data_IF_989709861770
#
_entry.id   IF_989709861770
#
_cell.length_a   1.000
_cell.length_b   1.000
_cell.length_c   1.000
_cell.angle_alpha   90.00
_cell.angle_beta   90.00
_cell.angle_gamma   90.00
#
_symmetry.space_group_name_H-M   'P 1'
#
loop_
_entity.id
_entity.type
_entity.pdbx_description
1 polymer ?
#
# COMPACT_ATOMS: atom_id res chain seq x y z
N UNK A 1 -62.58 -45.90 39.91
CA UNK A 1 -61.80 -46.12 38.01
C UNK A 1 -60.59 -44.49 38.34
N UNK A 2 -58.95 -44.91 37.70
CA UNK A 2 -57.92 -44.36 38.16
C UNK A 2 -57.71 -44.13 36.60
N UNK A 3 -57.71 -43.05 35.93
CA UNK A 3 -56.93 -43.54 34.43
C UNK A 3 -55.81 -42.73 34.92
N UNK A 4 -54.52 -44.01 34.67
CA UNK A 4 -53.33 -44.16 34.20
C UNK A 4 -52.76 -43.44 32.73
N UNK A 5 -52.44 -42.14 32.95
CA UNK A 5 -52.01 -41.49 31.32
C UNK A 5 -50.62 -42.42 31.19
N UNK A 6 -50.31 -42.01 29.99
CA UNK A 6 -49.13 -42.76 29.58
C UNK A 6 -47.43 -42.04 29.67
N UNK A 7 -47.60 -41.21 30.35
CA UNK A 7 -46.11 -40.06 30.77
C UNK A 7 -45.64 -40.86 32.21
N UNK A 8 -46.73 -40.93 33.23
CA UNK A 8 -46.31 -41.66 34.80
C UNK A 8 -45.31 -43.21 35.08
N UNK A 9 -45.18 -43.37 33.99
CA UNK A 9 -44.25 -44.67 34.29
C UNK A 9 -42.69 -43.96 35.13
N UNK A 10 -42.79 -44.52 36.42
CA UNK A 10 -40.93 -44.47 37.19
C UNK A 10 -40.49 -45.04 36.68
N UNK A 11 -39.41 -44.84 35.55
CA UNK A 11 -38.62 -45.51 35.09
C UNK A 11 -38.22 -44.66 33.41
N UNK A 12 -38.31 -43.95 33.09
CA UNK A 12 -37.32 -42.81 31.74
C UNK A 12 -36.66 -41.82 32.56
N UNK A 13 -35.91 -42.18 32.61
CA UNK A 13 -34.31 -41.54 33.06
C UNK A 13 -34.43 -40.50 31.23
N UNK A 14 -35.37 -39.57 31.48
CA UNK A 14 -35.37 -38.68 30.39
C UNK A 14 -34.06 -38.02 30.34
N UNK A 15 -33.05 -38.12 28.92
CA UNK A 15 -32.11 -37.54 28.84
C UNK A 15 -32.07 -36.12 29.28
N UNK A 16 -32.26 -35.04 29.78
CA UNK A 16 -32.29 -34.10 30.59
C UNK A 16 -31.11 -33.34 29.80
N UNK A 17 -31.17 -32.54 28.17
CA UNK A 17 -31.27 -31.25 28.03
C UNK A 17 -29.58 -31.09 28.19
N UNK A 18 -28.78 -32.16 28.39
CA UNK A 18 -27.17 -31.42 28.03
C UNK A 18 -27.04 -31.11 26.22
N UNK A 19 -27.33 -29.76 26.19
CA UNK A 19 -27.03 -29.14 24.90
C UNK A 19 -25.20 -28.98 25.63
N UNK A 20 -24.67 -29.98 24.61
CA UNK A 20 -22.94 -29.75 24.57
C UNK A 20 -22.67 -28.42 23.86
N UNK A 21 -22.51 -27.31 24.76
CA UNK A 21 -21.41 -26.50 24.21
C UNK A 21 -20.69 -26.99 23.56
N UNK A 22 -20.13 -26.37 22.10
CA UNK A 22 -19.30 -26.76 21.69
C UNK A 22 -17.88 -25.59 22.48
N UNK A 23 -17.26 -26.63 22.97
CA UNK A 23 -16.27 -26.53 23.48
C UNK A 23 -14.82 -25.67 22.71
N UNK A 24 -14.12 -24.53 22.57
CA UNK A 24 -13.70 -24.33 21.64
C UNK A 24 -12.53 -25.44 21.30
N UNK A 25 -11.84 -25.34 19.76
CA UNK A 25 -10.86 -27.02 19.76
C UNK A 25 -9.86 -26.50 21.01
N UNK A 26 -9.57 -27.51 21.71
CA UNK A 26 -8.11 -27.82 22.08
C UNK A 26 -7.43 -28.60 21.38
N UNK A 27 -6.14 -28.07 21.40
CA UNK A 27 -5.59 -28.73 20.12
C UNK A 27 -5.08 -30.01 21.00
N UNK A 28 -4.99 -30.90 20.48
CA UNK A 28 -4.88 -32.64 20.80
C UNK A 28 -3.10 -32.31 20.19
N UNK A 29 -2.13 -32.68 21.08
CA UNK A 29 -1.10 -32.70 21.26
C UNK A 29 -0.07 -32.25 22.59
N UNK A 30 0.91 -33.18 22.90
CA UNK A 30 1.38 -34.90 22.67
C UNK A 30 2.27 -34.72 24.15
N UNK A 31 2.46 -36.03 24.16
CA UNK A 31 3.39 -36.24 25.63
C UNK A 31 4.45 -35.55 26.41
N UNK A 32 4.32 -35.48 27.48
CA UNK A 32 5.56 -35.33 28.46
C UNK A 32 6.94 -35.00 27.74
N UNK A 33 7.31 -33.51 27.36
CA UNK A 33 8.60 -33.09 27.07
C UNK A 33 8.87 -32.02 27.60
N UNK A 34 10.18 -31.90 28.25
CA UNK A 34 10.50 -30.91 28.82
C UNK A 34 11.16 -29.89 27.81
N UNK A 35 10.48 -28.83 27.75
CA UNK A 35 10.79 -27.51 26.82
C UNK A 35 11.10 -26.22 27.34
N UNK A 36 11.92 -25.92 27.24
CA UNK A 36 12.26 -24.30 27.48
C UNK A 36 11.33 -23.47 26.73
N UNK A 37 10.84 -22.30 27.65
CA UNK A 37 9.28 -21.73 27.16
C UNK A 37 10.09 -21.02 25.95
N UNK A 38 9.27 -21.14 24.60
CA UNK A 38 9.39 -20.65 23.09
C UNK A 38 8.69 -19.44 23.75
N UNK A 39 8.91 -18.53 23.20
CA UNK A 39 8.51 -17.10 22.92
C UNK A 39 6.86 -17.41 22.60
N UNK A 40 6.20 -16.82 22.60
CA UNK A 40 4.91 -16.88 21.87
C UNK A 40 4.89 -16.10 21.09
N UNK A 41 3.78 -17.09 19.40
CA UNK A 41 4.17 -16.74 18.10
C UNK A 41 3.54 -15.02 18.31
N UNK A 42 3.95 -14.26 18.63
CA UNK A 42 4.11 -12.58 18.02
C UNK A 42 3.62 -12.66 16.83
N UNK A 43 2.21 -11.94 16.82
CA UNK A 43 1.80 -12.46 15.52
C UNK A 43 2.62 -11.57 14.34
N UNK A 44 2.08 -11.75 12.77
CA UNK A 44 3.50 -11.13 11.88
C UNK A 44 3.44 -10.09 12.09
N UNK A 45 4.51 -9.08 12.43
CA UNK A 45 4.79 -7.36 12.16
C UNK A 45 3.88 -6.75 10.62
N UNK A 46 3.84 -5.56 10.25
CA UNK A 46 3.28 -5.57 8.60
C UNK A 46 3.87 -5.79 8.35
N UNK A 47 3.37 -5.46 6.78
CA UNK A 47 4.62 -5.64 5.37
C UNK A 47 5.22 -4.16 5.33
N UNK A 48 4.81 -3.42 6.08
CA UNK A 48 5.53 -1.80 6.09
C UNK A 48 6.68 -1.66 7.32
N UNK A 49 6.54 -2.45 9.10
CA UNK A 49 7.58 -2.37 9.34
C UNK A 49 8.83 -3.39 9.23
N UNK A 50 8.06 -3.91 8.64
CA UNK A 50 9.46 -5.20 7.41
C UNK A 50 9.70 -4.34 6.70
N UNK A 51 9.74 -3.77 5.88
CA UNK A 51 10.39 -2.95 4.55
C UNK A 51 11.32 -1.89 5.66
N UNK A 52 10.53 -1.09 6.61
CA UNK A 52 11.60 -0.28 7.02
C UNK A 52 12.85 -0.88 8.16
N UNK A 53 12.22 -1.68 8.37
CA UNK A 53 13.65 -2.43 8.89
C UNK A 53 14.81 -3.32 8.23
N UNK A 54 13.87 -4.02 7.17
CA UNK A 54 15.02 -4.13 6.03
C UNK A 54 15.62 -3.65 5.71
N UNK A 55 15.67 -1.70 5.07
CA UNK A 55 15.95 -0.63 4.70
C UNK A 55 17.13 -0.07 5.79
N UNK A 56 16.93 -0.30 6.97
CA UNK A 56 17.21 0.16 8.51
C UNK A 56 18.60 -0.58 8.19
N UNK A 57 18.26 -1.85 8.50
CA UNK A 57 19.87 -3.14 8.45
C UNK A 57 20.91 -3.05 7.09
N UNK A 58 19.78 -2.93 5.82
CA UNK A 58 20.89 -3.10 5.11
C UNK A 58 21.38 -1.51 4.85
N UNK A 59 21.03 0.01 5.35
CA UNK A 59 21.86 1.08 5.53
C UNK A 59 23.33 0.69 6.70
N UNK A 60 22.82 0.12 7.71
CA UNK A 60 23.86 0.12 8.86
C UNK A 60 24.57 -1.71 7.83
N UNK A 61 24.61 -2.28 7.46
CA UNK A 61 25.59 -3.48 6.56
C UNK A 61 26.24 -2.69 6.06
N UNK A 62 25.71 -1.67 5.03
CA UNK A 62 26.59 -0.82 4.32
C UNK A 62 27.48 0.09 4.66
N UNK A 63 27.37 0.55 6.18
CA UNK A 63 28.21 1.44 6.90
C UNK A 63 29.08 0.71 7.10
N UNK A 64 29.15 -0.71 7.85
CA UNK A 64 30.42 -1.42 8.28
C UNK A 64 31.50 -2.40 7.01
N UNK A 65 30.20 -2.47 6.07
CA UNK A 65 30.65 -3.18 4.60
C UNK A 65 31.66 -2.69 3.19
N UNK A 66 31.26 -0.87 3.89
CA UNK A 66 31.90 -0.21 2.84
C UNK A 66 31.22 0.17 1.61
N UNK A 67 31.60 0.68 0.65
CA UNK A 67 30.99 1.10 -0.74
C UNK A 67 30.88 -0.19 -1.54
N UNK A 68 29.75 -0.72 -0.94
CA UNK A 68 29.14 -1.92 -1.53
C UNK A 68 28.04 -1.40 -2.70
N UNK A 69 28.27 -2.05 -3.82
CA UNK A 69 27.66 -2.03 -5.34
C UNK A 69 26.33 -2.49 -5.30
N UNK A 70 25.02 -2.52 -5.66
CA UNK A 70 24.23 -3.36 -5.70
C UNK A 70 24.26 -4.44 -6.73
N UNK A 71 23.93 -5.46 -6.16
CA UNK A 71 24.56 -7.02 -6.62
C UNK A 71 23.28 -6.90 -8.23
N UNK A 72 22.45 -6.13 -8.13
CA UNK A 72 21.56 -6.02 -9.55
C UNK A 72 21.24 -5.10 -10.67
N UNK A 73 23.00 -4.29 -9.99
CA UNK A 73 23.60 -3.42 -10.75
C UNK A 73 23.13 -2.04 -11.40
N UNK A 74 22.01 -1.71 -10.29
CA UNK A 74 21.37 -0.38 -10.22
C UNK A 74 20.25 -0.20 -11.40
N UNK A 75 20.09 1.13 -11.11
CA UNK A 75 18.70 1.12 -12.16
C UNK A 75 19.34 2.88 -12.85
N UNK A 76 19.09 2.95 -14.12
CA UNK A 76 19.44 4.11 -15.24
C UNK A 76 17.83 4.83 -15.20
N UNK A 77 17.26 4.36 -15.04
CA UNK A 77 15.89 5.05 -15.65
C UNK A 77 15.52 6.69 -15.45
N UNK A 78 16.55 7.30 -14.62
CA UNK A 78 16.13 8.56 -14.07
C UNK A 78 14.94 9.34 -13.81
N UNK A 79 13.81 8.31 -12.70
CA UNK A 79 12.69 8.49 -12.24
C UNK A 79 11.51 8.58 -13.10
N UNK A 80 12.09 8.15 -14.68
CA UNK A 80 10.93 8.09 -15.78
C UNK A 80 9.79 7.39 -15.56
N UNK A 81 10.49 5.70 -15.09
CA UNK A 81 9.84 4.45 -15.23
C UNK A 81 9.39 4.06 -14.09
N UNK A 82 9.62 4.75 -12.78
CA UNK A 82 10.04 4.48 -11.61
C UNK A 82 9.34 5.83 -10.71
N UNK A 83 9.39 5.58 -9.29
CA UNK A 83 8.86 6.93 -8.73
C UNK A 83 10.26 7.13 -7.91
N UNK A 84 10.68 8.25 -8.15
CA UNK A 84 11.57 8.93 -7.42
C UNK A 84 11.94 8.53 -6.13
N UNK A 85 13.36 8.19 -5.84
CA UNK A 85 13.71 7.30 -4.09
C UNK A 85 13.44 8.81 -3.24
N UNK A 86 12.38 8.24 -2.44
CA UNK A 86 12.40 8.88 -1.27
C UNK A 86 13.63 9.56 0.17
N UNK A 87 14.36 8.65 -0.17
CA UNK A 87 15.58 9.09 0.46
C UNK A 87 17.07 9.44 0.10
N UNK A 88 17.25 9.22 -1.13
CA UNK A 88 18.30 9.11 -1.61
C UNK A 88 18.19 9.86 -3.22
N UNK A 89 17.16 10.88 -3.40
CA UNK A 89 16.64 11.41 -4.69
C UNK A 89 17.85 11.63 -5.92
N UNK A 90 18.69 11.93 -5.71
CA UNK A 90 20.06 12.72 -6.75
C UNK A 90 21.50 12.08 -6.08
N UNK A 91 22.20 11.66 -6.88
CA UNK A 91 23.43 11.34 -6.36
C UNK A 91 24.25 12.67 -6.21
N UNK A 92 24.61 12.91 -5.34
CA UNK A 92 25.25 14.32 -4.79
C UNK A 92 27.05 14.81 -5.48
N UNK A 93 27.35 13.55 -6.30
CA UNK A 93 28.81 13.34 -6.58
C UNK A 93 28.98 13.73 -8.28
N UNK A 94 27.58 13.04 -9.05
CA UNK A 94 27.54 12.71 -10.81
C UNK A 94 26.20 13.51 -10.74
N UNK A 95 25.40 13.60 -9.92
CA UNK A 95 24.16 14.42 -10.24
C UNK A 95 22.95 13.41 -11.08
N UNK A 96 23.74 12.02 -10.42
CA UNK A 96 22.47 11.20 -11.65
C UNK A 96 21.33 11.18 -11.03
N UNK A 97 20.02 11.82 -11.51
CA UNK A 97 18.87 11.04 -10.40
C UNK A 97 18.65 9.75 -10.40
N UNK A 98 17.89 8.75 -9.09
CA UNK A 98 18.21 8.08 -8.57
C UNK A 98 15.76 7.43 -8.31
N UNK A 99 15.81 6.35 -9.42
CA UNK A 99 14.32 6.04 -8.70
C UNK A 99 14.76 5.23 -7.30
N UNK A 100 13.00 5.00 -7.05
CA UNK A 100 13.12 3.87 -5.74
C UNK A 100 13.82 2.48 -6.20
N UNK A 101 13.93 1.96 -6.99
CA UNK A 101 15.09 0.83 -7.16
C UNK A 101 16.46 0.96 -6.73
N UNK A 102 17.10 2.06 -6.68
CA UNK A 102 18.38 2.50 -6.00
C UNK A 102 18.24 2.85 -5.00
N UNK A 103 18.59 1.68 -4.20
CA UNK A 103 18.86 1.64 -2.52
C UNK A 103 19.34 2.59 -2.14
N UNK A 104 19.22 3.47 -1.00
CA UNK A 104 20.46 3.99 -0.53
C UNK A 104 21.63 3.40 0.13
N UNK A 105 21.51 2.09 0.95
CA UNK A 105 22.49 1.21 1.30
C UNK A 105 22.97 1.13 -0.05
N UNK A 106 23.51 1.14 -0.99
CA UNK A 106 24.20 0.71 -1.71
C UNK A 106 24.92 1.78 -2.86
N UNK A 107 26.47 1.61 -3.21
CA UNK A 107 27.02 2.78 -4.38
C UNK A 107 26.00 3.64 -5.20
N UNK A 108 26.34 4.55 -5.74
CA UNK A 108 25.89 4.95 -6.96
C UNK A 108 26.07 4.31 -8.45
N UNK A 109 25.76 3.54 -9.21
CA UNK A 109 25.71 3.12 -10.23
C UNK A 109 26.12 3.74 -11.25
N UNK A 110 26.83 5.04 -11.56
CA UNK A 110 26.84 5.85 -12.57
C UNK A 110 28.93 5.74 -12.00
N UNK A 111 28.75 6.65 -10.73
CA UNK A 111 30.38 6.75 -10.33
C UNK A 111 30.82 6.00 -9.09
N UNK A 112 29.66 5.38 -8.63
CA UNK A 112 30.65 4.28 -7.52
C UNK A 112 30.64 5.01 -6.04
N UNK A 113 30.15 6.62 -5.96
CA UNK A 113 30.29 6.94 -4.89
C UNK A 113 29.23 6.77 -3.88
N UNK A 114 29.50 6.93 -2.61
CA UNK A 114 28.06 6.62 -1.66
C UNK A 114 26.76 7.52 -1.50
N UNK A 115 25.51 7.66 -2.20
CA UNK A 115 24.54 7.78 -2.26
C UNK A 115 24.64 9.20 -0.81
N UNK A 116 24.84 8.52 0.04
CA UNK A 116 24.64 9.33 1.55
C UNK A 116 26.00 9.95 1.78
N UNK A 117 26.02 10.59 2.56
CA UNK A 117 27.29 11.15 3.54
C UNK A 117 26.99 10.57 4.83
N UNK A 118 28.05 10.25 5.57
CA UNK A 118 28.53 9.48 6.94
C UNK A 118 27.26 10.40 7.89
N UNK A 119 27.29 11.66 8.01
CA UNK A 119 26.26 12.01 8.90
C UNK A 119 24.59 12.57 8.80
N UNK A 120 24.22 12.31 6.83
CA UNK A 120 23.16 11.82 6.28
C UNK A 120 22.48 10.17 6.77
N UNK A 121 23.44 9.73 6.73
CA UNK A 121 22.88 8.17 6.80
C UNK A 121 22.73 8.05 8.67
N UNK A 122 23.26 8.58 9.52
CA UNK A 122 22.92 8.26 10.59
C UNK A 122 21.68 9.27 11.02
N UNK A 123 21.41 10.13 10.41
CA UNK A 123 20.17 10.99 10.45
C UNK A 123 18.85 10.31 9.81
N UNK A 124 19.10 9.27 8.77
CA UNK A 124 18.66 8.56 8.06
C UNK A 124 17.89 7.43 9.02
N UNK A 125 19.09 6.73 9.34
CA UNK A 125 18.94 6.01 10.98
C UNK A 125 17.37 6.00 11.86
N UNK A 126 17.84 7.36 12.11
CA UNK A 126 17.06 7.66 13.35
C UNK A 126 15.83 7.88 13.26
N UNK A 127 15.99 8.13 12.29
CA UNK A 127 13.98 9.14 11.72
C UNK A 127 13.80 7.27 11.14
N UNK A 128 14.42 6.64 10.51
CA UNK A 128 14.01 5.13 10.20
C UNK A 128 13.63 4.68 11.48
N UNK A 129 14.10 4.67 12.51
CA UNK A 129 13.92 4.04 14.04
C UNK A 129 12.80 4.71 14.47
N UNK A 130 12.66 6.30 14.51
CA UNK A 130 11.20 7.08 14.76
C UNK A 130 9.79 6.46 14.32
N UNK A 131 10.60 6.10 13.02
CA UNK A 131 8.78 6.31 12.54
C UNK A 131 8.50 4.36 12.52
N UNK A 132 9.55 2.94 12.10
CA UNK A 132 9.56 2.27 12.87
C UNK A 132 8.42 1.96 14.49
N UNK A 133 8.85 2.90 15.51
CA UNK A 133 8.58 2.74 16.91
C UNK A 133 6.95 3.55 16.34
N UNK A 134 7.07 4.28 15.63
CA UNK A 134 5.33 4.79 15.16
C UNK A 134 4.33 3.95 15.14
N UNK A 135 5.28 2.93 14.09
CA UNK A 135 3.96 2.10 13.57
C UNK A 135 3.77 0.88 14.60
N UNK A 136 4.04 0.40 15.19
CA UNK A 136 4.46 -0.11 16.00
C UNK A 136 3.77 0.19 17.26
N UNK A 137 3.91 1.38 17.43
CA UNK A 137 3.15 1.84 18.59
C UNK A 137 1.01 2.22 18.42
N UNK A 138 1.32 2.42 17.39
CA UNK A 138 0.08 2.05 16.39
C UNK A 138 -0.76 0.94 16.01
N UNK A 139 0.30 -0.01 15.63
CA UNK A 139 -0.34 -1.84 15.90
C UNK A 139 -0.47 -1.92 17.29
N UNK A 140 0.55 -1.84 18.25
CA UNK A 140 0.17 -2.25 19.42
C UNK A 140 -1.46 -1.67 19.66
N UNK A 141 -1.81 -0.34 19.41
CA UNK A 141 -2.90 0.15 20.11
C UNK A 141 -4.16 -0.98 19.22
N UNK A 142 -4.40 -0.64 18.03
CA UNK A 142 -5.03 -1.12 17.09
C UNK A 142 -5.29 -2.86 17.99
N UNK A 143 -4.56 -3.46 17.83
CA UNK A 143 -4.43 -4.80 18.93
C UNK A 143 -5.21 -4.96 20.06
N UNK A 144 -5.31 -3.45 20.74
CA UNK A 144 -5.81 -3.69 22.20
C UNK A 144 -7.15 -2.95 22.29
N UNK A 145 -7.59 -2.09 20.97
CA UNK A 145 -8.58 -1.82 20.77
C UNK A 145 -9.67 -3.06 20.49
N UNK A 146 -9.32 -3.64 18.98
CA UNK A 146 -10.06 -5.24 18.59
C UNK A 146 -10.01 -6.09 19.69
N UNK A 147 -9.36 -6.32 20.83
CA UNK A 147 -9.28 -6.95 21.96
C UNK A 147 -10.38 -7.19 22.83
N UNK A 148 -10.41 -5.47 22.78
CA UNK A 148 -11.24 -4.95 23.87
C UNK A 148 -12.87 -5.39 23.16
N UNK A 149 -13.11 -4.86 22.21
CA UNK A 149 -13.95 -5.17 21.28
C UNK A 149 -14.62 -6.39 21.12
N UNK A 150 -13.77 -7.23 20.99
CA UNK A 150 -13.95 -8.83 20.80
C UNK A 150 -14.57 -9.13 22.20
N UNK A 151 -13.64 -8.69 23.52
CA UNK A 151 -14.36 -9.28 24.69
C UNK A 151 -15.48 -8.51 25.15
N UNK A 152 -16.03 -7.04 24.44
CA UNK A 152 -16.96 -6.69 24.86
C UNK A 152 -18.28 -7.21 23.56
N UNK A 153 -17.90 -7.80 22.81
CA UNK A 153 -18.78 -8.77 21.37
C UNK A 153 -19.70 -9.91 22.08
N UNK A 154 -18.54 -10.64 23.04
CA UNK A 154 -18.58 -12.14 23.66
C UNK A 154 -18.94 -11.79 24.90
N UNK A 155 -18.58 -10.77 25.37
CA UNK A 155 -19.64 -10.49 26.80
C UNK A 155 -21.27 -9.59 27.06
N UNK A 156 -21.30 -9.43 25.62
CA UNK A 156 -22.95 -8.78 24.98
C UNK A 156 -23.62 -9.98 24.57
N UNK A 157 -24.69 -9.97 25.79
CA UNK A 157 -25.59 -11.27 25.52
C UNK A 157 -26.45 -10.79 24.23
N UNK A 158 -26.88 -11.89 23.26
CA UNK A 158 -27.56 -11.35 21.80
C UNK A 158 -28.67 -10.33 22.29
N UNK A 159 -28.85 -9.08 22.15
CA UNK A 159 -30.26 -8.55 22.94
C UNK A 159 -31.20 -9.16 21.97
N UNK A 160 -31.53 -10.07 22.61
CA UNK A 160 -32.92 -10.64 22.08
C UNK A 160 -34.11 -9.49 22.52
N UNK A 161 -34.33 -8.32 21.96
CA UNK A 161 -35.62 -7.60 22.05
C UNK A 161 -35.98 -6.38 20.92
N UNK A 162 -36.82 -6.25 19.92
CA UNK A 162 -38.31 -6.46 19.99
C UNK A 162 -38.09 -4.66 20.00
N UNK A 163 -38.33 -3.72 18.48
CA UNK A 163 -38.21 -2.79 17.88
C UNK A 163 -37.33 -1.79 17.03
N UNK A 164 -38.01 -1.26 16.03
CA UNK A 164 -37.42 -1.09 14.90
C UNK A 164 -36.42 0.41 14.74
N UNK A 165 -35.93 0.21 13.65
CA UNK A 165 -34.88 1.20 13.43
C UNK A 165 -33.91 1.89 13.98
N UNK A 166 -32.87 1.54 13.76
CA UNK A 166 -31.10 2.41 13.24
C UNK A 166 -31.10 1.04 11.78
N UNK A 167 -30.73 1.70 10.72
CA UNK A 167 -30.54 1.21 9.66
C UNK A 167 -28.60 1.19 9.76
N UNK A 168 -28.35 0.27 10.33
CA UNK A 168 -26.81 -0.64 9.64
C UNK A 168 -27.05 -0.78 8.88
N UNK A 169 -26.59 -1.14 7.58
CA UNK A 169 -26.74 -1.53 6.35
C UNK A 169 -25.65 -2.85 6.73
N UNK A 170 -26.08 -3.74 6.88
CA UNK A 170 -25.43 -5.31 7.05
C UNK A 170 -25.98 -5.24 5.28
N UNK A 171 -25.01 -5.48 4.87
CA UNK A 171 -24.33 -6.67 3.14
C UNK A 171 -25.47 -7.59 3.87
N UNK A 172 -26.63 -7.97 2.69
CA UNK A 172 -26.95 -9.22 2.95
C UNK A 172 -26.54 -10.58 2.84
N UNK A 173 -25.99 -11.45 3.71
CA UNK A 173 -25.28 -12.63 3.84
C UNK A 173 -26.38 -13.11 3.20
N UNK A 174 -26.14 -14.12 2.58
CA UNK A 174 -27.17 -15.56 2.05
C UNK A 174 -27.70 -15.91 2.63
N UNK A 175 -28.94 -15.89 3.43
CA UNK A 175 -29.75 -16.89 4.23
C UNK A 175 -29.81 -18.24 3.43
N UNK A 176 -29.20 -19.04 3.90
CA UNK A 176 -29.40 -20.57 3.40
C UNK A 176 -30.42 -21.00 4.64
N UNK A 177 -31.66 -20.86 4.07
CA UNK A 177 -32.77 -21.60 5.01
C UNK A 177 -32.67 -23.58 4.87
N UNK A 178 -32.11 -23.85 6.22
CA UNK A 178 -32.28 -25.73 6.10
C UNK A 178 -33.31 -25.47 6.69
N UNK A 179 -34.51 -26.68 6.12
CA UNK A 179 -35.73 -27.07 6.11
C UNK A 179 -35.14 -28.57 6.66
N UNK A 180 -35.87 -29.00 8.06
CA UNK A 180 -35.70 -30.37 8.20
C UNK A 180 -37.08 -30.88 8.63
N UNK A 181 -37.34 -31.77 7.37
CA UNK A 181 -38.29 -32.39 7.02
C UNK A 181 -38.64 -33.54 7.59
N UNK A 182 -39.70 -34.15 8.42
CA UNK A 182 -39.24 -35.39 8.75
C UNK A 182 -40.47 -36.28 7.87
N UNK A 183 -40.23 -37.26 7.50
CA UNK A 183 -41.25 -38.24 6.79
C UNK A 183 -41.73 -39.29 7.68
N UNK A 184 -43.22 -38.54 7.85
CA UNK A 184 -44.01 -40.02 9.18
C UNK A 184 -44.31 -41.13 8.56
N UNK A 185 -43.89 -42.02 7.55
CA UNK A 185 -44.06 -42.14 7.00
C UNK A 185 -42.85 -43.90 6.99
N UNK A 186 -41.84 -42.96 7.11
CA UNK A 186 -40.47 -43.85 7.19
C UNK A 186 -39.25 -42.80 8.53
N UNK A 187 -39.96 -42.22 9.28
CA UNK A 187 -39.01 -41.59 10.29
C UNK A 187 -37.79 -41.03 10.24
N UNK A 188 -37.69 -40.96 8.66
CA UNK A 188 -36.29 -40.57 7.89
C UNK A 188 -36.50 -38.98 8.29
N UNK A 189 -35.41 -38.71 8.89
CA UNK A 189 -34.70 -37.01 8.67
C UNK A 189 -34.39 -36.77 7.30
N UNK A 190 -35.07 -35.62 6.95
CA UNK A 190 -34.64 -35.02 5.54
C UNK A 190 -34.10 -33.73 5.42
N UNK A 191 -32.85 -33.11 5.47
CA UNK A 191 -32.07 -32.04 5.08
C UNK A 191 -32.09 -31.72 3.75
N UNK A 192 -33.27 -30.62 3.73
CA UNK A 192 -33.23 -29.97 1.97
C UNK A 192 -32.62 -28.50 2.41
N UNK A 193 -31.38 -27.95 2.06
CA UNK A 193 -30.90 -27.06 2.36
C UNK A 193 -31.34 -26.02 0.88
N UNK A 194 -32.20 -24.88 1.27
CA UNK A 194 -32.51 -23.80 -0.01
C UNK A 194 -32.07 -22.71 -0.24
N UNK A 195 -31.32 -22.52 -1.28
CA UNK A 195 -30.34 -21.09 -1.68
C UNK A 195 -31.19 -20.43 -2.38
N UNK A 196 -31.40 -19.12 -2.00
CA UNK A 196 -32.09 -18.59 -2.67
C UNK A 196 -31.12 -17.55 -3.05
N UNK A 197 -30.92 -17.63 -4.35
CA UNK A 197 -30.13 -16.77 -5.49
C UNK A 197 -30.90 -15.92 -6.07
N UNK A 198 -31.22 -14.22 -6.00
CA UNK A 198 -31.78 -13.50 -6.28
C UNK A 198 -31.24 -13.27 -7.70
N UNK A 199 -31.57 -13.22 -8.94
CA UNK A 199 -31.21 -13.47 -10.52
C UNK A 199 -30.21 -11.75 -10.50
N UNK A 200 -29.26 -11.90 -10.39
CA UNK A 200 -28.25 -10.71 -10.66
C UNK A 200 -28.26 -10.76 -12.20
N UNK A 201 -28.68 -9.93 -13.22
CA UNK A 201 -28.30 -9.80 -14.18
C UNK A 201 -26.68 -9.56 -14.86
N UNK A 202 -27.01 -10.82 -15.89
CA UNK A 202 -25.34 -10.79 -16.66
C UNK A 202 -24.71 -9.26 -16.91
N UNK A 203 -23.32 -8.92 -16.27
CA UNK A 203 -22.12 -8.83 -17.52
C UNK A 203 -21.26 -9.92 -17.55
N UNK A 204 -20.99 -10.08 -18.76
CA UNK A 204 -19.85 -10.79 -19.09
C UNK A 204 -18.59 -10.38 -19.09
N UNK A 205 -17.83 -11.28 -18.17
CA UNK A 205 -16.16 -10.79 -17.72
C UNK A 205 -15.39 -12.12 -18.17
N UNK A 206 -14.52 -12.37 -18.84
CA UNK A 206 -13.19 -13.27 -19.43
C UNK A 206 -12.88 -13.62 -18.33
N UNK A 207 -11.96 -15.35 -18.80
CA UNK A 207 -11.29 -16.17 -17.48
C UNK A 207 -9.80 -15.23 -17.27
N UNK A 208 -10.11 -15.75 -15.60
CA UNK A 208 -8.99 -15.54 -14.50
C UNK A 208 -7.60 -16.03 -15.41
N UNK A 209 -6.83 -15.29 -16.26
CA UNK A 209 -5.58 -15.47 -16.21
C UNK A 209 -4.68 -14.94 -14.97
N UNK A 210 -4.10 -16.10 -14.57
CA UNK A 210 -3.26 -15.93 -13.12
C UNK A 210 -2.07 -14.55 -13.06
N UNK A 211 -2.03 -13.73 -12.38
CA UNK A 211 -1.14 -12.62 -12.52
C UNK A 211 0.00 -13.17 -12.03
N UNK A 212 0.75 -13.37 -13.62
CA UNK A 212 2.15 -13.27 -13.45
C UNK A 212 2.25 -11.56 -12.58
N UNK A 213 3.04 -11.87 -11.98
CA UNK A 213 3.89 -10.43 -11.24
C UNK A 213 4.23 -10.20 -12.17
N UNK A 214 4.41 -9.08 -13.45
CA UNK A 214 5.31 -8.20 -14.15
C UNK A 214 6.38 -8.39 -12.98
N UNK A 215 7.89 -9.15 -13.66
CA UNK A 215 9.10 -8.72 -13.15
C UNK A 215 9.33 -7.48 -13.57
N UNK A 216 9.49 -6.08 -12.50
CA UNK A 216 9.65 -4.65 -13.17
C UNK A 216 10.79 -4.87 -14.24
N UNK A 217 10.50 -4.92 -15.69
CA UNK A 217 11.44 -4.36 -16.57
C UNK A 217 12.61 -3.57 -16.33
N UNK A 218 13.48 -3.95 -15.58
CA UNK A 218 14.72 -3.22 -16.00
C UNK A 218 15.79 -2.69 -16.76
N UNK A 219 15.04 -1.28 -17.54
CA UNK A 219 16.00 -0.95 -18.71
C UNK A 219 17.33 -1.04 -18.48
N UNK A 220 17.57 -1.90 -19.62
CA UNK A 220 19.61 -2.29 -19.70
C UNK A 220 19.82 -0.57 -19.79
N UNK A 221 21.45 -0.92 -19.70
CA UNK A 221 22.03 0.55 -19.85
C UNK A 221 21.93 0.80 -21.39
N UNK A 222 21.53 2.44 -21.28
CA UNK A 222 21.98 2.75 -22.55
C UNK A 222 22.50 2.55 -23.76
N UNK A 223 22.35 2.09 -24.79
CA UNK A 223 23.80 2.00 -26.20
C UNK A 223 24.25 2.82 -25.73
N UNK A 224 25.99 2.32 -25.79
CA UNK A 224 26.83 3.20 -26.02
C UNK A 224 27.61 3.55 -26.90
N UNK A 225 26.13 3.29 -27.89
CA UNK A 225 26.84 4.14 -29.57
C UNK A 225 25.59 5.10 -29.84
N UNK A 226 25.58 6.47 -29.39
CA UNK A 226 24.24 7.24 -29.96
C UNK A 226 24.66 7.90 -31.05
N UNK A 227 23.41 7.80 -31.76
CA UNK A 227 24.35 8.21 -33.56
C UNK A 227 24.28 9.56 -33.25
N UNK A 228 25.61 10.67 -33.53
CA UNK A 228 25.96 11.89 -33.58
C UNK A 228 26.08 12.14 -35.29
N UNK A 229 25.71 13.01 -35.29
CA UNK A 229 25.76 14.06 -36.59
C UNK A 229 27.15 14.06 -36.87
N UNK A 230 27.86 13.62 -38.36
CA UNK A 230 29.13 13.76 -38.21
C UNK A 230 29.93 15.30 -38.57
N UNK A 231 30.23 15.81 -37.25
CA UNK A 231 30.86 17.18 -37.16
C UNK A 231 31.25 17.82 -38.24
N UNK A 232 31.26 17.54 -39.53
CA UNK A 232 31.55 17.88 -40.88
C UNK A 232 30.20 18.27 -41.27
N UNK A 233 29.25 18.68 -40.86
CA UNK A 233 27.68 18.77 -41.02
C UNK A 233 27.44 19.97 -40.27
N UNK A 234 28.00 20.43 -39.54
CA UNK A 234 27.72 21.46 -37.96
C UNK A 234 28.09 22.94 -38.28
N UNK A 235 27.23 23.21 -39.10
CA UNK A 235 27.40 24.86 -39.11
C UNK A 235 27.38 25.62 -37.71
N UNK A 236 28.78 26.22 -37.76
CA UNK A 236 29.05 26.87 -36.44
C UNK A 236 27.79 27.45 -35.60
N UNK A 237 28.19 28.86 -36.57
CA UNK A 237 27.02 29.45 -36.36
C UNK A 237 25.46 29.40 -36.32
N UNK A 238 25.13 28.26 -36.72
CA UNK A 238 23.19 27.88 -35.99
C UNK A 238 23.55 26.20 -36.04
N UNK A 239 24.22 25.74 -34.61
CA UNK A 239 24.28 24.62 -34.46
C UNK A 239 23.00 23.70 -34.40
N UNK A 240 21.42 24.52 -34.80
CA UNK A 240 20.47 23.24 -34.47
C UNK A 240 19.62 23.62 -35.99
N UNK A 241 20.45 23.90 -37.38
CA UNK A 241 20.26 23.75 -38.48
C UNK A 241 20.30 22.61 -39.37
N UNK A 242 21.03 22.07 -38.64
CA UNK A 242 21.81 20.47 -39.21
C UNK A 242 20.78 19.37 -38.32
N UNK A 243 19.74 19.53 -38.19
CA UNK A 243 18.85 18.58 -38.24
C UNK A 243 18.40 17.85 -39.48
N UNK A 244 18.91 17.26 -40.02
CA UNK A 244 18.47 16.77 -41.29
C UNK A 244 16.90 16.90 -41.64
N UNK A 245 16.73 16.61 -43.21
CA UNK A 245 16.03 17.21 -44.26
C UNK A 245 14.69 16.59 -43.99
N UNK A 246 14.36 15.67 -42.48
CA UNK A 246 13.26 15.65 -41.97
C UNK A 246 12.79 16.52 -40.64
N UNK A 247 12.76 17.79 -41.12
CA UNK A 247 12.54 18.72 -40.34
C UNK A 247 11.64 18.63 -38.90
N UNK A 248 11.91 18.98 -37.60
CA UNK A 248 11.36 18.66 -36.87
C UNK A 248 10.17 18.79 -36.80
N UNK A 249 9.47 17.67 -36.45
CA UNK A 249 7.77 17.96 -36.46
C UNK A 249 7.71 17.92 -34.94
N UNK A 250 6.92 18.78 -34.40
CA UNK A 250 6.29 18.69 -32.58
C UNK A 250 5.43 17.35 -33.00
N UNK A 251 5.83 16.63 -32.49
CA UNK A 251 4.82 15.51 -31.87
C UNK A 251 4.21 16.14 -30.99
N UNK A 252 2.92 16.71 -30.18
CA UNK A 252 2.01 17.10 -29.44
C UNK A 252 2.16 15.47 -28.39
N UNK A 253 2.60 15.88 -27.01
CA UNK A 253 1.93 14.27 -26.09
C UNK A 253 0.52 14.14 -26.58
N UNK A 254 0.54 13.21 -26.70
CA UNK A 254 -1.18 12.17 -27.03
C UNK A 254 -1.40 12.90 -25.32
N UNK A 255 -3.21 12.83 -26.14
CA UNK A 255 -4.03 13.43 -24.90
C UNK A 255 -4.44 12.01 -24.30
N UNK A 256 -4.04 12.46 -22.73
CA UNK A 256 -4.35 10.89 -22.07
C UNK A 256 -6.17 10.97 -22.37
N UNK A 257 -6.78 10.24 -23.05
CA UNK A 257 -7.68 10.13 -23.62
C UNK A 257 -9.00 9.56 -22.09
N UNK A 258 -9.31 10.70 -21.40
CA UNK A 258 -10.05 10.90 -20.01
C UNK A 258 -9.95 12.03 -19.14
N UNK A 259 -10.12 12.93 -19.73
CA UNK A 259 -10.88 13.75 -18.37
C UNK A 259 -11.74 15.22 -19.21
N UNK A 260 -12.36 15.39 -19.72
CA UNK A 260 -13.44 16.46 -19.72
C UNK A 260 -13.19 17.67 -20.23
N UNK A 261 -13.84 18.21 -21.53
CA UNK A 261 -14.05 19.26 -22.39
C UNK A 261 -14.52 20.28 -21.05
N UNK A 262 -13.34 21.45 -20.86
CA UNK A 262 -13.60 22.48 -20.27
C UNK A 262 -13.96 23.64 -21.78
N UNK A 263 -15.30 23.98 -22.18
CA UNK A 263 -15.01 25.22 -23.18
C UNK A 263 -14.76 26.48 -21.61
N UNK A 264 -13.76 26.81 -22.19
CA UNK A 264 -13.18 28.44 -22.23
C UNK A 264 -13.66 29.17 -22.91
N UNK A 265 -14.96 30.05 -23.65
CA UNK A 265 -15.43 30.88 -24.26
C UNK A 265 -14.47 32.08 -23.88
N UNK A 266 -13.99 32.98 -24.98
CA UNK A 266 -13.49 34.08 -24.77
C UNK A 266 -13.95 35.31 -24.23
N UNK A 267 -13.78 36.08 -23.47
CA UNK A 267 -14.16 37.39 -23.69
C UNK A 267 -12.70 38.82 -22.93
N UNK A 268 -12.65 38.93 -23.96
CA UNK A 268 -12.06 40.31 -23.94
C UNK A 268 -12.80 41.33 -23.42
N UNK A 269 -12.30 42.06 -22.89
CA UNK A 269 -12.56 43.71 -22.64
C UNK A 269 -10.42 44.50 -22.06
N UNK A 270 -11.11 45.79 -22.70
CA UNK A 270 -9.38 46.65 -22.46
C UNK A 270 -10.33 48.03 -22.03
N UNK A 271 -9.68 48.08 -20.89
CA UNK A 271 -9.57 49.86 -20.28
C UNK A 271 -7.93 49.93 -19.38
N UNK A 272 -7.16 50.64 -19.98
CA UNK A 272 -6.82 51.90 -20.00
C UNK A 272 -7.08 52.26 -19.07
N UNK A 273 -5.98 53.32 -18.05
CA UNK A 273 -6.09 54.67 -17.14
C UNK A 273 -4.85 53.79 -16.16
N UNK A 274 -3.71 54.83 -16.04
CA UNK A 274 -3.15 55.78 -16.12
C UNK A 274 -2.60 56.42 -14.76
N UNK A 275 -1.29 56.42 -14.56
CA UNK A 275 -0.58 57.79 -13.70
C UNK A 275 -1.48 57.83 -12.39
N UNK A 276 -0.39 57.83 -11.22
CA UNK A 276 0.09 58.45 -10.18
C UNK A 276 1.25 57.35 -9.36
N UNK A 277 2.43 58.16 -9.75
CA UNK A 277 3.29 59.38 -9.08
C UNK A 277 2.99 59.88 -7.85
N UNK A 278 3.76 59.68 -7.09
CA UNK A 278 4.18 60.31 -5.74
C UNK A 278 5.55 59.91 -5.10
N UNK A 279 6.67 61.23 -5.32
CA UNK A 279 7.72 61.40 -4.82
C UNK A 279 7.75 61.41 -2.98
N UNK A 280 8.96 61.38 -2.55
CA UNK A 280 9.20 62.00 -1.16
C UNK A 280 10.23 61.33 -0.63
N UNK A 281 11.41 61.44 -1.29
CA UNK A 281 12.77 61.83 -0.84
C UNK A 281 12.95 61.46 0.76
N UNK A 282 14.25 61.38 1.26
CA UNK A 282 14.69 61.43 2.17
C UNK A 282 16.31 60.88 1.74
N UNK A 283 17.14 62.12 2.10
CA UNK A 283 18.62 62.41 1.52
C UNK A 283 19.56 61.85 2.93
N UNK A 284 20.75 61.44 2.34
CA UNK A 284 21.72 61.61 2.98
C UNK A 284 22.36 60.08 4.15
N UNK A 285 23.58 59.78 3.48
CA UNK A 285 24.82 60.38 3.60
C UNK A 285 26.05 59.73 3.65
N UNK A 286 26.88 59.44 2.43
CA UNK A 286 28.71 59.93 2.47
C UNK A 286 28.96 58.26 2.67
N UNK A 287 29.37 57.52 1.65
CA UNK A 287 30.91 56.41 2.07
C UNK A 287 31.99 57.65 2.18
N UNK A 288 32.78 56.96 3.08
CA UNK A 288 34.53 57.78 3.41
C UNK A 288 35.65 56.86 2.52
N UNK A 289 36.27 57.26 1.68
CA UNK A 289 37.31 57.22 0.98
C UNK A 289 38.84 56.95 1.23
N UNK A 290 39.64 55.71 1.07
CA UNK A 290 40.96 55.87 1.33
C UNK A 290 41.45 55.40 2.47
N UNK A 291 41.96 54.47 2.80
CA UNK A 291 43.54 54.48 1.88
C UNK A 291 43.34 52.38 2.22
#
# INVERSE_FOLDING_TARGET
MHQQTPWTKKGSSLPSDRIRSPAPPTPKNAAKGKRKAEPEPELPKSKAVRALEGLRNALRAAGEAGMEKDPKGGCFCQARMHALSSHAPLCRACGLVLCMLNSPAHTCPSCAEPLLAAPQRTALLERLDAQIAELLAHEAAERARKAEEARRAVGAFPTLAAGPTVQQQQQPQPQTRTVLSLNSKTKRVTVSAFTSTPASSARSSPAPTRPVTPEEERAGPPPATVPFAPAALLDVRRPWRDLGDGGAVYVPAPALDGEAEVKKKSRSRKAKGKAKENDAVDEGSAPTILD
#
